data_IF_450391164802
#
_entry.id   IF_450391164802
#
_cell.length_a   1.000
_cell.length_b   1.000
_cell.length_c   1.000
_cell.angle_alpha   90.00
_cell.angle_beta   90.00
_cell.angle_gamma   90.00
#
_symmetry.space_group_name_H-M   'P 1'
#
loop_
_entity.id
_entity.type
_entity.pdbx_description
1 polymer ?
#
# COMPACT_ATOMS: atom_id res chain seq x y z
N UNK A 1 10.33 -18.59 5.70
CA UNK A 1 9.23 -18.00 5.12
C UNK A 1 8.46 -16.53 5.53
N UNK A 2 8.12 -15.38 4.36
CA UNK A 2 7.84 -14.36 4.92
C UNK A 2 6.39 -14.46 5.18
N UNK A 3 6.24 -13.92 6.28
CA UNK A 3 4.57 -14.05 6.86
C UNK A 3 4.36 -12.28 6.28
N UNK A 4 3.31 -12.53 6.09
CA UNK A 4 2.87 -10.63 5.07
C UNK A 4 2.15 -10.08 6.80
N UNK A 5 2.47 -8.94 6.59
CA UNK A 5 1.30 -7.54 7.61
C UNK A 5 0.55 -7.22 6.55
N UNK A 6 -0.48 -7.32 7.59
CA UNK A 6 -2.13 -6.94 6.74
C UNK A 6 -2.72 -5.51 7.90
N UNK A 7 -3.07 -4.71 7.44
CA UNK A 7 -3.66 -3.69 8.26
C UNK A 7 -4.88 -3.28 7.20
N UNK A 8 -5.73 -2.60 7.48
CA UNK A 8 -7.02 -2.33 7.07
C UNK A 8 -6.95 -0.70 6.46
N UNK A 9 -7.29 -0.27 5.43
CA UNK A 9 -7.66 1.25 4.85
C UNK A 9 -8.19 1.73 6.57
N UNK A 10 -7.63 2.75 6.27
CA UNK A 10 -7.56 3.71 7.23
C UNK A 10 -6.42 3.77 8.45
N UNK A 11 -6.06 1.98 8.57
CA UNK A 11 -5.08 1.80 9.96
C UNK A 11 -3.85 2.53 9.43
N UNK A 12 -3.05 2.66 10.79
CA UNK A 12 -1.86 2.91 10.73
C UNK A 12 -0.69 2.09 9.82
N UNK A 13 0.17 2.30 8.90
CA UNK A 13 0.96 1.29 8.38
C UNK A 13 1.98 1.01 9.33
N UNK A 14 2.55 -0.28 9.05
CA UNK A 14 3.69 -0.58 10.44
C UNK A 14 4.49 0.23 9.83
N UNK A 15 4.99 0.79 11.10
CA UNK A 15 6.16 2.12 11.42
C UNK A 15 7.68 1.26 10.26
N UNK A 16 8.19 0.26 10.14
CA UNK A 16 9.03 0.61 9.44
C UNK A 16 9.01 0.87 7.97
N UNK A 17 7.78 0.88 7.52
CA UNK A 17 7.82 0.99 6.12
C UNK A 17 8.72 2.46 5.75
N UNK A 18 9.21 2.83 4.75
CA UNK A 18 9.82 3.87 4.28
C UNK A 18 8.65 4.73 4.67
N UNK A 19 9.20 6.61 4.47
CA UNK A 19 8.17 7.39 4.45
C UNK A 19 7.16 7.31 3.25
N UNK A 20 8.29 7.34 2.05
CA UNK A 20 7.53 7.37 0.59
C UNK A 20 6.67 6.32 0.12
N UNK A 21 7.04 4.92 0.70
CA UNK A 21 5.66 3.95 0.77
C UNK A 21 4.41 4.79 1.95
N UNK A 22 4.54 5.06 3.22
CA UNK A 22 3.76 5.53 3.84
C UNK A 22 2.71 6.83 3.24
N UNK A 23 3.42 7.54 2.51
CA UNK A 23 3.18 8.98 2.07
C UNK A 23 1.73 7.99 0.39
N UNK A 24 2.50 7.40 -0.04
CA UNK A 24 1.56 6.44 -1.52
C UNK A 24 0.62 5.52 -0.58
N UNK A 25 0.83 5.01 0.05
CA UNK A 25 -0.61 4.07 0.88
C UNK A 25 -1.35 5.38 1.15
N UNK A 26 -0.99 6.82 2.08
CA UNK A 26 -2.35 7.96 2.28
C UNK A 26 -2.46 8.53 1.08
N UNK A 27 -1.93 8.68 0.12
CA UNK A 27 -2.66 9.20 -1.13
C UNK A 27 -3.41 7.94 -1.73
N UNK A 28 -3.11 6.78 -2.07
CA UNK A 28 -4.52 5.91 -2.36
C UNK A 28 -5.37 6.16 -1.56
N UNK A 29 -5.10 5.96 -0.08
CA UNK A 29 -6.35 5.94 0.61
C UNK A 29 -7.23 7.64 0.55
N UNK A 30 -6.48 8.53 0.52
CA UNK A 30 -6.89 9.86 0.14
C UNK A 30 -8.09 9.93 -1.25
N UNK A 31 -7.55 9.49 -2.17
CA UNK A 31 -8.10 9.18 -3.55
C UNK A 31 -9.85 8.06 -3.47
N UNK A 32 -9.39 6.92 -2.87
CA UNK A 32 -10.21 6.11 -2.40
C UNK A 32 -11.46 6.87 -1.70
N UNK A 33 -11.34 7.45 -0.62
CA UNK A 33 -12.46 8.20 0.37
C UNK A 33 -13.23 9.04 -0.34
N UNK A 34 -12.04 9.96 -1.96
CA UNK A 34 -13.15 10.59 -2.35
C UNK A 34 -14.01 10.03 -3.15
N UNK A 35 -14.00 8.93 -3.55
CA UNK A 35 -15.02 8.07 -4.45
C UNK A 35 -16.16 7.53 -3.16
N UNK A 36 -17.17 8.07 -3.12
CA UNK A 36 -18.00 7.99 -1.99
C UNK A 36 -18.89 6.84 -2.11
N UNK A 37 -18.89 6.09 -3.68
CA UNK A 37 -19.96 5.22 -4.21
C UNK A 37 -18.78 3.94 -3.87
N UNK A 38 -17.59 3.96 -3.27
CA UNK A 38 -17.29 2.77 -3.53
C UNK A 38 -16.81 2.76 -1.76
N UNK A 39 -17.14 1.20 -1.10
CA UNK A 39 -17.17 1.03 0.23
C UNK A 39 -15.80 -0.16 0.35
N UNK A 40 -14.74 0.48 1.29
CA UNK A 40 -13.62 0.06 1.28
C UNK A 40 -13.42 -0.28 3.08
N UNK A 41 -14.28 -0.48 4.07
CA UNK A 41 -14.32 -1.08 5.00
C UNK A 41 -13.56 -1.96 5.16
N UNK A 42 -13.52 -3.13 4.37
CA UNK A 42 -13.63 -4.44 4.19
C UNK A 42 -12.22 -4.63 3.39
N UNK A 43 -11.44 -3.52 2.95
CA UNK A 43 -10.46 -3.71 2.30
C UNK A 43 -9.25 -3.74 3.30
N UNK A 44 -8.20 -4.52 2.52
CA UNK A 44 -7.03 -4.67 3.52
C UNK A 44 -5.89 -4.29 2.99
N UNK A 45 -4.88 -3.64 3.37
CA UNK A 45 -3.18 -3.70 2.75
C UNK A 45 -2.11 -5.00 2.93
N UNK A 46 -1.61 -5.65 2.44
CA UNK A 46 -0.74 -6.54 2.50
C UNK A 46 0.62 -6.07 2.22
N UNK A 47 1.56 -5.89 3.21
CA UNK A 47 2.94 -5.67 3.03
C UNK A 47 3.37 -6.92 2.91
N UNK A 48 4.78 -6.83 1.98
CA UNK A 48 5.48 -8.68 1.62
C UNK A 48 6.92 -7.50 1.34
N UNK A 49 8.02 -8.41 1.79
CA UNK A 49 9.05 -8.17 1.95
C UNK A 49 9.71 -9.44 0.69
N UNK A 50 10.09 -8.42 0.05
CA UNK A 50 10.60 -9.43 -1.08
C UNK A 50 12.46 -8.35 -1.90
N UNK A 51 12.97 -9.67 -1.06
CA UNK A 51 14.44 -9.16 -1.65
C UNK A 51 14.79 -7.83 -0.62
N UNK A 52 14.62 -7.80 0.24
CA UNK A 52 14.60 -6.75 1.34
C UNK A 52 13.59 -5.39 0.94
N UNK A 53 13.19 -5.51 0.08
CA UNK A 53 12.18 -4.39 -0.54
C UNK A 53 10.60 -4.54 0.16
N UNK A 54 9.99 -3.41 0.35
CA UNK A 54 8.83 -3.58 0.44
C UNK A 54 7.93 -3.94 -0.40
N UNK A 55 6.79 -4.31 -0.51
CA UNK A 55 5.90 -4.23 -1.62
C UNK A 55 4.71 -4.17 -0.67
N UNK A 56 3.82 -3.50 -1.03
CA UNK A 56 2.70 -3.27 -0.32
C UNK A 56 1.35 -3.22 -1.56
N UNK A 57 0.23 -3.99 -1.18
CA UNK A 57 -0.64 -4.62 -2.17
C UNK A 57 -1.84 -4.37 -1.81
N UNK A 58 -3.51 -3.50 -2.06
CA UNK A 58 -4.43 -3.30 -1.47
C UNK A 58 -5.63 -4.64 -2.27
N UNK A 59 -6.31 -4.94 -1.69
CA UNK A 59 -7.48 -6.02 -1.91
C UNK A 59 -7.89 -5.44 -3.31
N UNK A 60 -7.79 -4.35 -3.98
CA UNK A 60 -8.52 -4.30 -4.96
C UNK A 60 -7.05 -4.38 -6.33
N UNK A 61 -6.39 -4.96 -5.83
CA UNK A 61 -4.89 -4.85 -7.05
C UNK A 61 -3.99 -4.15 -7.05
N UNK A 62 -4.08 -2.43 -6.17
CA UNK A 62 -3.36 -1.44 -6.41
C UNK A 62 -2.12 -2.43 -5.71
N UNK A 63 -1.05 -1.80 -6.27
CA UNK A 63 0.16 -2.14 -5.44
C UNK A 63 1.64 -0.85 -5.65
N UNK A 64 2.06 -1.52 -4.38
CA UNK A 64 3.02 -0.01 -4.31
C UNK A 64 4.23 -0.45 -3.90
N UNK A 65 5.04 -0.16 -4.96
CA UNK A 65 6.56 -1.02 -4.77
C UNK A 65 7.63 0.44 -4.48
N UNK A 66 8.49 -0.06 -3.98
CA UNK A 66 9.98 1.32 -3.23
C UNK A 66 10.94 0.71 -4.15
N UNK A 67 11.26 1.98 -4.56
CA UNK A 67 12.54 1.93 -5.06
C UNK A 67 14.11 3.03 -4.19
N UNK A 68 14.58 2.28 -3.22
CA UNK A 68 15.72 2.64 -2.66
C UNK A 68 16.66 3.62 -3.25
N UNK A 69 16.87 3.67 -4.53
CA UNK A 69 17.97 4.78 -4.96
C UNK A 69 17.44 5.76 -5.33
N UNK A 70 16.07 5.73 -5.28
CA UNK A 70 15.62 6.92 -5.86
C UNK A 70 14.82 7.27 -3.77
N UNK A 71 14.29 6.80 -3.41
CA UNK A 71 13.45 6.98 -2.32
C UNK A 71 12.00 7.53 -2.92
N UNK A 72 12.07 6.60 -3.84
CA UNK A 72 10.64 7.08 -4.40
C UNK A 72 9.51 5.47 -4.03
N UNK A 73 8.20 5.93 -3.89
CA UNK A 73 7.31 4.81 -4.25
C UNK A 73 6.53 4.77 -5.50
N UNK A 74 6.58 3.94 -6.29
CA UNK A 74 5.38 3.43 -7.28
C UNK A 74 4.22 3.00 -6.98
N UNK A 75 3.36 3.80 -7.29
CA UNK A 75 2.08 3.25 -7.54
C UNK A 75 1.29 2.70 -8.66
N UNK A 76 0.61 1.34 -8.53
CA UNK A 76 0.60 0.80 -10.08
C UNK A 76 -0.62 0.48 -9.60
N UNK A 77 -1.91 1.05 -10.21
CA UNK A 77 -3.24 0.75 -10.52
C UNK A 77 -3.36 -0.67 -10.44
N UNK A 78 -4.57 -1.56 -10.72
CA UNK A 78 -4.88 -2.49 -11.02
C UNK A 78 -5.23 -2.50 -12.54
N UNK A 79 -4.61 -3.23 -13.54
CA UNK A 79 -5.20 -3.24 -14.70
C UNK A 79 -6.18 -3.61 -15.48
N UNK A 80 -6.98 -3.50 -16.11
CA UNK A 80 -8.33 -3.81 -16.35
C UNK A 80 -8.14 -4.50 -17.69
#
# INVERSE_FOLDING_TARGET
MQLGTRWGVGDNPPARLPEAVVDAVHGVEKELAALAHIDTSAWRWTLTWLENKPVVELDDGTVIRYNAETDTAMVTAVAE
#
